data_IF_480769151770
#
_entry.id   IF_480769151770
#
_cell.length_a   1.000
_cell.length_b   1.000
_cell.length_c   1.000
_cell.angle_alpha   90.00
_cell.angle_beta   90.00
_cell.angle_gamma   90.00
#
_symmetry.space_group_name_H-M   'P 1'
#
loop_
_entity.id
_entity.type
_entity.pdbx_description
1 polymer ?
#
# COMPACT_ATOMS: atom_id res chain seq x y z
N UNK A 1 -23.59 -4.03 29.04
CA UNK A 1 -23.22 -3.66 27.82
C UNK A 1 -21.92 -3.22 27.33
N UNK A 2 -21.32 -2.43 28.24
CA UNK A 2 -20.09 -2.34 28.15
C UNK A 2 -18.98 -3.18 28.07
N UNK A 3 -19.35 -4.75 28.96
CA UNK A 3 -18.19 -5.42 28.49
C UNK A 3 -17.84 -6.03 27.53
N UNK A 4 -18.90 -6.38 26.67
CA UNK A 4 -19.17 -7.13 25.49
C UNK A 4 -18.34 -6.24 24.07
N UNK A 5 -18.50 -5.12 24.19
CA UNK A 5 -17.55 -4.17 23.86
C UNK A 5 -16.27 -4.22 23.75
N UNK A 6 -15.77 -3.80 24.91
CA UNK A 6 -14.41 -3.88 25.49
C UNK A 6 -13.69 -5.17 24.96
N UNK A 7 -14.44 -6.89 25.36
CA UNK A 7 -13.75 -8.00 25.00
C UNK A 7 -13.96 -8.14 23.25
N UNK A 8 -14.51 -7.61 22.51
CA UNK A 8 -14.79 -7.49 21.13
C UNK A 8 -13.52 -6.72 20.77
N UNK A 9 -13.08 -5.67 20.91
CA UNK A 9 -12.02 -4.71 20.85
C UNK A 9 -11.19 -5.22 20.99
N UNK A 10 -10.64 -6.28 21.99
CA UNK A 10 -9.46 -6.71 22.28
C UNK A 10 -8.73 -7.58 20.98
N UNK A 11 -10.34 -8.58 20.51
CA UNK A 11 -10.28 -9.44 19.37
C UNK A 11 -9.37 -8.53 18.11
N UNK A 12 -9.85 -7.59 17.70
CA UNK A 12 -9.81 -6.69 16.43
C UNK A 12 -8.31 -6.70 16.79
N UNK A 13 -7.92 -5.90 17.62
CA UNK A 13 -6.63 -5.20 18.18
C UNK A 13 -5.73 -6.21 17.53
N UNK A 14 -6.02 -7.83 17.84
CA UNK A 14 -4.35 -8.61 16.90
C UNK A 14 -5.27 -9.22 16.00
N UNK A 15 -6.34 -9.39 15.19
CA UNK A 15 -7.14 -9.44 14.07
C UNK A 15 -6.17 -9.40 12.91
N UNK A 16 -6.27 -7.65 12.86
CA UNK A 16 -5.79 -6.85 11.81
C UNK A 16 -4.72 -6.83 11.57
N UNK A 17 -3.79 -6.81 12.26
CA UNK A 17 -2.37 -7.00 12.68
C UNK A 17 -1.71 -7.97 11.40
N UNK A 18 -2.01 -9.04 12.35
CA UNK A 18 -2.06 -10.61 11.97
C UNK A 18 -2.81 -10.61 10.42
N UNK A 19 -3.85 -10.23 9.69
CA UNK A 19 -4.19 -10.17 8.81
C UNK A 19 -3.83 -9.24 7.80
N UNK A 20 -3.00 -8.12 7.99
CA UNK A 20 -2.05 -6.89 6.87
C UNK A 20 -0.87 -7.97 6.84
N UNK A 21 -0.38 -9.11 7.85
CA UNK A 21 1.14 -9.28 7.95
C UNK A 21 1.20 -10.87 6.88
N UNK A 22 -0.43 -11.44 6.92
CA UNK A 22 -0.72 -12.35 5.91
C UNK A 22 -1.02 -11.91 4.63
N UNK A 23 -1.58 -11.02 4.55
CA UNK A 23 -1.86 -10.32 3.31
C UNK A 23 -0.31 -9.85 2.19
N UNK A 24 0.55 -9.53 3.64
CA UNK A 24 2.32 -9.19 2.86
C UNK A 24 2.89 -10.31 2.43
N UNK A 25 2.46 -11.72 3.67
CA UNK A 25 2.99 -12.47 2.95
C UNK A 25 2.96 -12.91 1.52
N UNK A 26 1.13 -13.60 1.61
CA UNK A 26 1.26 -13.75 0.42
C UNK A 26 1.15 -12.68 -0.54
N UNK A 27 1.23 -11.48 -0.92
CA UNK A 27 1.90 -10.81 -1.49
C UNK A 27 2.93 -10.89 -2.17
N UNK A 28 4.21 -10.83 -1.22
CA UNK A 28 5.50 -11.30 -1.11
C UNK A 28 5.94 -13.20 -2.57
N UNK A 29 4.68 -14.25 -1.58
CA UNK A 29 4.93 -15.08 -1.65
C UNK A 29 4.63 -15.73 -3.93
N UNK A 30 3.24 -14.55 -4.44
CA UNK A 30 2.92 -14.99 -4.88
C UNK A 30 2.91 -13.80 -6.21
N UNK A 31 3.07 -14.67 -7.67
CA UNK A 31 3.65 -13.28 -8.17
C UNK A 31 4.12 -14.05 -9.92
N UNK A 32 4.61 -12.92 -10.66
CA UNK A 32 4.81 -14.05 -12.44
C UNK A 32 6.00 -14.67 -12.33
N UNK A 33 6.88 -14.81 -11.87
CA UNK A 33 7.74 -15.98 -11.91
C UNK A 33 7.70 -17.04 -10.69
N UNK A 34 7.66 -18.25 -10.89
CA UNK A 34 7.40 -18.84 -10.15
C UNK A 34 8.80 -19.47 -9.46
N UNK A 35 8.72 -18.80 -8.40
CA UNK A 35 9.93 -19.20 -6.93
C UNK A 35 8.69 -19.66 -5.78
N UNK A 36 9.91 -21.19 -5.56
CA UNK A 36 9.30 -21.79 -4.23
C UNK A 36 9.02 -21.34 -2.92
N UNK A 37 7.82 -21.26 -2.15
CA UNK A 37 8.02 -20.76 -1.08
C UNK A 37 8.73 -20.98 -0.37
N UNK A 38 9.59 -22.32 -0.12
CA UNK A 38 10.67 -22.48 0.98
C UNK A 38 11.80 -21.58 0.54
N UNK A 39 12.45 -20.79 -0.94
CA UNK A 39 13.12 -19.79 -1.52
C UNK A 39 12.40 -18.58 -1.09
N UNK A 40 11.75 -18.23 -1.12
CA UNK A 40 10.82 -17.15 -0.23
C UNK A 40 10.96 -16.70 1.34
N UNK A 41 10.85 -17.64 1.82
CA UNK A 41 11.12 -17.95 3.21
C UNK A 41 12.32 -17.88 3.22
N UNK A 42 13.86 -18.23 2.52
CA UNK A 42 14.97 -18.25 2.95
C UNK A 42 15.22 -16.80 2.78
N UNK A 43 14.73 -16.68 1.86
CA UNK A 43 15.13 -14.88 1.12
C UNK A 43 15.02 -14.10 1.79
N UNK A 44 13.52 -13.98 2.85
CA UNK A 44 13.11 -13.34 3.81
C UNK A 44 14.19 -13.52 4.76
N UNK A 45 14.61 -14.89 5.44
CA UNK A 45 15.58 -15.18 6.39
C UNK A 45 16.65 -14.26 6.36
N UNK A 46 17.34 -14.43 5.24
CA UNK A 46 18.54 -13.94 5.23
C UNK A 46 19.01 -12.63 4.91
N UNK A 47 17.42 -11.81 4.52
CA UNK A 47 17.54 -10.41 4.15
C UNK A 47 17.43 -9.99 5.63
N UNK A 48 16.25 -10.57 6.19
CA UNK A 48 16.55 -9.95 7.93
C UNK A 48 17.48 -10.38 8.65
N UNK A 49 18.78 -11.12 8.42
CA UNK A 49 19.83 -11.56 9.15
C UNK A 49 19.71 -12.77 9.77
N UNK A 50 18.65 -13.73 9.96
CA UNK A 50 18.24 -15.21 10.62
C UNK A 50 18.89 -15.95 9.78
N UNK A 51 19.42 -15.72 9.09
CA UNK A 51 20.13 -16.60 7.94
C UNK A 51 21.06 -16.38 7.20
N UNK A 52 22.23 -17.34 6.63
CA UNK A 52 23.18 -16.60 6.04
C UNK A 52 23.32 -17.62 4.92
N UNK A 53 22.39 -18.46 4.90
CA UNK A 53 22.50 -19.07 3.29
C UNK A 53 22.59 -18.19 1.88
N UNK A 54 23.51 -19.18 0.50
CA UNK A 54 23.91 -18.44 -0.18
C UNK A 54 22.65 -18.75 -1.41
N UNK A 55 21.87 -17.95 -2.12
CA UNK A 55 20.90 -17.58 -2.71
C UNK A 55 21.06 -17.33 -3.86
N UNK A 56 20.06 -17.53 -5.02
CA UNK A 56 20.44 -16.36 -6.41
C UNK A 56 19.97 -15.20 -6.21
N UNK A 57 20.71 -14.29 -6.70
CA UNK A 57 20.35 -12.93 -6.33
C UNK A 57 19.40 -12.26 -7.26
N UNK A 58 19.24 -13.41 -8.23
CA UNK A 58 17.97 -12.75 -9.34
C UNK A 58 16.78 -13.00 -8.28
N UNK A 59 16.86 -14.36 -7.63
CA UNK A 59 15.34 -14.60 -6.63
C UNK A 59 15.47 -13.88 -5.54
N UNK A 60 16.79 -13.52 -5.43
CA UNK A 60 16.69 -12.50 -3.58
C UNK A 60 16.31 -11.18 -4.50
N UNK A 61 16.99 -10.76 -5.44
CA UNK A 61 16.53 -9.09 -5.61
C UNK A 61 14.94 -8.79 -5.99
N UNK A 62 14.27 -9.95 -6.80
CA UNK A 62 12.87 -10.45 -7.02
C UNK A 62 11.96 -10.32 -5.77
N UNK A 63 11.99 -10.77 -5.10
CA UNK A 63 11.60 -11.42 -4.13
C UNK A 63 11.14 -10.05 -2.80
N UNK A 64 12.73 -9.21 -2.58
CA UNK A 64 13.34 -8.36 -1.75
C UNK A 64 12.97 -7.07 -2.32
N UNK A 65 12.93 -6.48 -3.26
CA UNK A 65 13.18 -4.69 -4.27
C UNK A 65 11.87 -5.02 -4.40
N UNK A 66 11.62 -5.99 -5.68
CA UNK A 66 9.93 -5.85 -6.68
C UNK A 66 8.82 -6.50 -5.61
N UNK A 67 8.82 -7.57 -5.04
CA UNK A 67 7.89 -8.32 -4.72
C UNK A 67 7.47 -7.91 -3.07
N UNK A 68 8.03 -7.30 -2.41
CA UNK A 68 8.34 -6.58 -1.02
C UNK A 68 7.80 -5.63 -0.89
N UNK A 69 8.49 -5.02 -1.66
CA UNK A 69 8.37 -2.63 -1.62
C UNK A 69 6.91 -3.11 -2.34
N UNK A 70 6.42 -3.73 -3.40
CA UNK A 70 5.29 -3.67 -4.19
C UNK A 70 3.63 -3.96 -3.25
N UNK A 71 4.24 -5.06 -1.90
CA UNK A 71 3.37 -5.27 -1.16
C UNK A 71 3.01 -4.18 -0.11
N UNK A 72 4.47 -3.78 0.75
CA UNK A 72 4.02 -2.81 1.61
C UNK A 72 3.70 -1.70 0.57
N UNK A 73 3.60 -1.24 -0.83
CA UNK A 73 3.03 0.43 -1.10
C UNK A 73 1.68 0.28 -1.15
N UNK A 74 1.60 -1.68 -1.53
CA UNK A 74 -0.12 -1.74 -1.73
C UNK A 74 -1.20 -1.49 -0.34
N UNK A 75 -0.04 -1.94 0.56
CA UNK A 75 -0.48 -1.94 1.97
C UNK A 75 -1.00 -0.64 2.93
N UNK A 76 0.10 0.28 2.42
CA UNK A 76 0.18 1.61 2.78
C UNK A 76 -1.02 2.51 2.02
N UNK A 77 -1.11 2.05 0.60
CA UNK A 77 -2.41 2.48 -0.30
C UNK A 77 -3.62 2.42 0.26
N UNK A 78 -4.08 0.88 1.08
CA UNK A 78 -4.99 0.25 1.08
C UNK A 78 -5.53 1.35 2.80
N UNK A 79 -4.07 0.98 3.56
CA UNK A 79 -5.06 1.46 5.22
C UNK A 79 -4.97 3.67 4.62
N UNK A 80 -4.41 3.93 3.88
CA UNK A 80 -4.59 5.41 3.21
C UNK A 80 -6.26 5.89 3.20
N UNK A 81 -6.57 4.72 2.42
CA UNK A 81 -8.22 5.30 2.17
C UNK A 81 -8.49 4.74 2.79
N UNK A 82 -9.01 3.65 4.03
CA UNK A 82 -9.53 3.37 4.72
C UNK A 82 -9.59 4.56 6.26
N UNK A 83 -8.36 5.08 5.62
CA UNK A 83 -8.40 6.36 7.19
C UNK A 83 -9.08 7.25 6.39
N UNK A 84 -8.83 7.80 5.10
CA UNK A 84 -9.38 8.65 4.48
C UNK A 84 -10.95 8.86 4.38
N UNK A 85 -11.60 7.28 4.03
CA UNK A 85 -12.94 6.90 4.29
C UNK A 85 -13.41 6.99 5.98
N UNK A 86 -13.05 6.62 6.95
CA UNK A 86 -13.48 6.40 7.89
C UNK A 86 -13.44 8.36 8.68
N UNK A 87 -12.28 8.84 8.13
CA UNK A 87 -12.33 10.02 8.22
C UNK A 87 -13.77 11.40 8.28
N UNK A 88 -13.69 10.80 6.57
CA UNK A 88 -15.18 11.38 6.14
C UNK A 88 -16.37 10.99 6.09
N UNK A 89 -16.74 9.59 6.61
CA UNK A 89 -17.58 9.03 7.04
C UNK A 89 -18.08 9.90 8.57
N UNK A 90 -17.16 9.94 9.55
CA UNK A 90 -16.92 10.52 10.52
C UNK A 90 -17.86 11.99 10.40
N UNK A 91 -17.20 12.42 9.66
CA UNK A 91 -17.28 14.40 9.62
C UNK A 91 -18.55 14.65 9.12
N UNK A 92 -19.08 14.11 7.78
CA UNK A 92 -19.99 13.83 6.78
C UNK A 92 -21.42 13.18 8.18
N UNK A 93 -21.08 12.54 8.93
CA UNK A 93 -22.13 11.66 9.46
C UNK A 93 -22.58 10.55 8.64
N UNK A 94 -22.17 10.53 7.15
CA UNK A 94 -23.28 9.57 6.08
C UNK A 94 -21.75 8.59 6.20
N UNK A 95 -22.74 6.89 6.25
CA UNK A 95 -21.68 5.87 5.99
C UNK A 95 -21.70 5.87 4.38
N UNK A 96 -21.93 6.68 3.11
CA UNK A 96 -22.11 6.22 2.18
C UNK A 96 -20.70 7.50 1.57
N UNK A 97 -20.26 8.09 2.59
CA UNK A 97 -19.29 9.15 2.07
C UNK A 97 -18.10 8.38 1.81
N UNK A 98 -17.37 8.63 0.70
CA UNK A 98 -16.13 7.97 -0.14
C UNK A 98 -14.90 9.27 -0.28
N UNK A 99 -13.97 9.23 -0.20
CA UNK A 99 -12.60 10.29 -0.84
C UNK A 99 -12.38 10.76 -2.06
N UNK A 100 -13.42 9.78 -2.55
CA UNK A 100 -13.00 10.01 -4.19
C UNK A 100 -14.06 11.14 -4.70
N UNK A 101 -15.38 11.19 -4.17
CA UNK A 101 -15.77 12.01 -4.37
C UNK A 101 -15.76 13.56 -4.52
N UNK A 102 -14.36 13.55 -3.54
CA UNK A 102 -13.96 15.16 -3.51
C UNK A 102 -13.43 15.43 -5.01
N UNK A 103 -13.54 15.27 -6.35
CA UNK A 103 -12.54 15.38 -7.44
C UNK A 103 -11.06 14.83 -6.89
N UNK A 104 -10.38 14.68 -5.86
CA UNK A 104 -8.77 14.57 -5.40
C UNK A 104 -8.75 13.31 -6.13
N UNK A 105 -9.20 12.17 -7.18
CA UNK A 105 -8.52 11.43 -7.74
C UNK A 105 -8.38 11.48 -9.26
N UNK A 106 -9.63 12.42 -9.80
CA UNK A 106 -10.03 13.06 -11.06
C UNK A 106 -8.31 14.14 -11.29
N UNK A 107 -8.38 15.17 -9.93
CA UNK A 107 -7.02 15.54 -10.16
C UNK A 107 -5.38 15.06 -10.02
N UNK A 108 -5.70 14.14 -9.25
CA UNK A 108 -4.59 13.19 -9.81
C UNK A 108 -3.93 12.61 -10.63
N UNK A 109 -4.93 12.12 -11.23
CA UNK A 109 -4.80 11.69 -12.15
C UNK A 109 -4.86 12.65 -13.53
N UNK A 110 -4.82 13.95 -13.41
CA UNK A 110 -4.53 15.16 -14.30
C UNK A 110 -3.67 15.67 -14.20
N UNK A 111 -2.69 15.34 -12.92
CA UNK A 111 -1.52 16.12 -12.35
C UNK A 111 -0.51 14.85 -13.19
N UNK A 112 -0.87 13.64 -13.05
CA UNK A 112 0.07 13.03 -13.47
C UNK A 112 -0.33 12.75 -14.64
N UNK A 113 -1.07 12.62 -16.14
CA UNK A 113 -0.94 12.48 -16.87
C UNK A 113 -0.37 14.00 -17.88
N UNK A 114 -0.27 15.02 -17.42
CA UNK A 114 -0.39 16.55 -17.75
C UNK A 114 2.08 16.42 -17.56
N UNK A 115 2.25 15.91 -16.68
CA UNK A 115 3.73 15.74 -16.17
C UNK A 115 4.11 14.37 -17.09
N UNK A 116 3.33 13.54 -17.60
CA UNK A 116 3.72 12.67 -18.58
C UNK A 116 3.99 13.12 -20.13
N UNK A 117 2.51 13.88 -21.07
CA UNK A 117 2.31 14.64 -21.59
C UNK A 117 3.52 15.43 -21.70
N UNK A 118 3.94 16.63 -21.21
CA UNK A 118 4.73 17.92 -20.81
C UNK A 118 6.01 17.21 -21.07
N UNK A 119 6.52 16.03 -21.01
CA UNK A 119 7.46 15.70 -20.88
C UNK A 119 8.60 15.41 -19.52
N UNK A 120 7.95 15.79 -18.59
CA UNK A 120 8.63 16.23 -17.23
C UNK A 120 8.77 15.30 -16.23
N UNK A 121 8.35 13.86 -16.92
CA UNK A 121 8.63 13.01 -16.05
C UNK A 121 9.76 12.27 -16.65
N UNK A 122 10.45 12.41 -16.74
CA UNK A 122 11.62 11.66 -17.08
C UNK A 122 12.82 11.96 -16.41
N UNK A 123 12.72 13.45 -15.65
CA UNK A 123 13.98 13.90 -14.60
C UNK A 123 13.42 15.04 -13.83
N UNK A 124 13.05 15.80 -14.31
CA UNK A 124 12.71 17.15 -13.24
C UNK A 124 11.24 17.36 -12.12
N UNK A 125 10.24 16.62 -12.58
CA UNK A 125 9.73 16.12 -11.83
C UNK A 125 9.01 14.75 -12.24
N UNK A 126 8.63 13.90 -10.50
CA UNK A 126 8.53 12.54 -10.76
C UNK A 126 6.42 12.70 -11.04
N UNK A 127 6.27 11.36 -11.57
CA UNK A 127 4.77 11.53 -12.06
C UNK A 127 4.09 11.48 -10.40
N UNK A 128 4.02 10.88 -9.61
CA UNK A 128 3.59 10.91 -7.95
C UNK A 128 3.66 12.71 -7.71
N UNK A 129 4.83 13.14 -8.09
CA UNK A 129 4.60 14.64 -7.50
C UNK A 129 3.63 15.39 -8.15
N UNK A 130 3.47 15.31 -9.54
CA UNK A 130 2.81 15.23 -10.45
C UNK A 130 1.09 15.41 -10.02
N UNK A 131 0.65 14.03 -9.75
CA UNK A 131 -0.26 13.44 -9.00
C UNK A 131 -0.91 13.89 -7.95
N UNK A 132 -0.06 14.35 -7.00
CA UNK A 132 -0.22 14.67 -5.45
C UNK A 132 -0.36 16.55 -5.88
N UNK A 133 0.44 17.35 -6.41
CA UNK A 133 -0.20 18.11 -6.84
C UNK A 133 -1.22 18.46 -7.28
N UNK A 134 -1.93 17.77 -8.64
CA UNK A 134 -3.34 18.11 -9.20
C UNK A 134 -4.15 17.49 -8.37
N UNK A 135 -4.07 16.31 -6.99
CA UNK A 135 -4.98 16.41 -6.37
C UNK A 135 -5.37 17.11 -5.21
N UNK A 136 -4.13 18.22 -4.40
CA UNK A 136 -4.28 19.21 -4.08
C UNK A 136 -5.46 20.50 -4.44
N UNK A 137 -4.59 20.70 -5.85
CA UNK A 137 -5.22 21.49 -6.37
C UNK A 137 -6.69 21.57 -6.53
N UNK A 138 -7.00 20.40 -7.27
CA UNK A 138 -8.65 19.82 -7.08
C UNK A 138 -9.50 20.10 -6.00
N UNK A 139 -8.35 19.59 -4.40
CA UNK A 139 -9.25 19.84 -3.54
C UNK A 139 -9.35 21.37 -2.79
N UNK A 140 -8.26 22.06 -3.27
CA UNK A 140 -8.68 23.54 -3.06
C UNK A 140 -9.33 24.60 -3.81
N UNK A 141 -10.04 23.62 -4.59
CA UNK A 141 -11.29 24.37 -5.51
C UNK A 141 -12.78 23.87 -5.33
#
# INVERSE_FOLDING_TARGET
MRSRAARRSGVWLWLAPTLVAAALFFGVAVGETRIPLATVIDVLAVQTGLSQRVLDPIDASVVWHYRLSRAVVAACGGASLALSGLILQALLRNPLAEPYLLGISAGASTGAVLIAVAGLGGGLVGMSAGAFAGALSAFAL
#
